data_IF_564042540144
#
_entry.id   IF_564042540144
#
_cell.length_a   1.000
_cell.length_b   1.000
_cell.length_c   1.000
_cell.angle_alpha   90.00
_cell.angle_beta   90.00
_cell.angle_gamma   90.00
#
_symmetry.space_group_name_H-M   'P 1'
#
loop_
_entity.id
_entity.type
_entity.pdbx_description
1 polymer ?
#
# COMPACT_ATOMS: atom_id res chain seq x y z
N UNK A 1 20.74 -18.04 0.96
CA UNK A 1 20.97 -17.43 0.29
C UNK A 1 19.72 -16.47 -0.55
N UNK A 2 18.54 -17.24 -0.56
CA UNK A 2 16.82 -17.08 -1.27
C UNK A 2 16.33 -15.77 -0.24
N UNK A 3 16.89 -15.74 1.04
CA UNK A 3 15.84 -14.90 2.12
C UNK A 3 16.08 -13.64 1.51
N UNK A 4 17.62 -12.96 1.21
CA UNK A 4 17.50 -11.54 0.73
C UNK A 4 16.99 -10.91 -0.35
N UNK A 5 16.82 -11.82 -1.39
CA UNK A 5 16.49 -11.45 -2.49
C UNK A 5 14.95 -10.95 -2.43
N UNK A 6 13.92 -11.62 -1.71
CA UNK A 6 12.71 -11.37 -1.11
C UNK A 6 12.93 -9.96 -0.49
N UNK A 7 13.52 -9.32 0.13
CA UNK A 7 13.46 -8.21 0.87
C UNK A 7 13.82 -7.27 -0.28
N UNK A 8 15.02 -7.89 -0.45
CA UNK A 8 15.59 -6.38 -1.67
C UNK A 8 13.99 -6.18 -2.80
N UNK A 9 13.60 -7.37 -3.38
CA UNK A 9 12.07 -7.08 -4.01
C UNK A 9 11.28 -6.41 -3.66
N UNK A 10 10.44 -6.56 -2.32
CA UNK A 10 9.92 -5.84 -1.29
C UNK A 10 10.13 -3.99 -1.40
N UNK A 11 11.24 -3.69 -0.75
CA UNK A 11 12.05 -2.53 -0.97
C UNK A 11 11.78 -1.90 -2.49
N UNK A 12 11.95 -2.39 -3.44
CA UNK A 12 12.46 -1.71 -5.09
C UNK A 12 10.15 -1.50 -5.34
N UNK A 13 9.32 -2.55 -4.91
CA UNK A 13 8.48 -2.01 -5.15
C UNK A 13 7.63 -1.08 -4.30
N UNK A 14 8.26 -1.01 -2.84
CA UNK A 14 7.53 0.15 -1.92
C UNK A 14 8.61 1.06 -2.63
N UNK A 15 9.69 1.59 -2.61
CA UNK A 15 10.43 2.49 -3.61
C UNK A 15 9.30 3.19 -5.11
N UNK A 16 8.96 1.96 -5.92
CA UNK A 16 8.14 2.27 -7.20
C UNK A 16 6.61 2.83 -6.87
N UNK A 17 6.14 2.65 -5.51
CA UNK A 17 5.07 3.17 -5.01
C UNK A 17 5.15 4.44 -4.55
N UNK A 18 6.20 4.77 -3.81
CA UNK A 18 6.87 5.65 -3.26
C UNK A 18 6.92 6.88 -4.91
N UNK A 19 7.84 6.70 -5.45
CA UNK A 19 7.82 7.53 -7.18
C UNK A 19 6.71 7.86 -7.32
N UNK A 20 5.59 7.18 -7.10
CA UNK A 20 4.33 7.78 -7.98
C UNK A 20 3.07 8.02 -7.25
N UNK A 21 3.85 8.59 -5.84
CA UNK A 21 2.90 8.93 -5.10
C UNK A 21 1.63 8.49 -4.37
N UNK A 22 2.00 6.88 -4.72
CA UNK A 22 0.79 5.86 -4.24
C UNK A 22 1.19 5.25 -2.90
N UNK A 23 2.22 5.03 -1.98
CA UNK A 23 2.70 4.91 -0.87
C UNK A 23 2.95 5.95 0.13
N UNK A 24 2.07 6.36 1.07
CA UNK A 24 2.01 6.79 2.05
C UNK A 24 3.00 7.24 3.15
N UNK A 25 3.13 5.31 3.60
CA UNK A 25 3.47 5.10 4.51
C UNK A 25 4.33 3.66 4.83
N UNK A 26 5.10 3.13 4.99
CA UNK A 26 5.83 1.99 5.46
C UNK A 26 6.24 2.35 6.67
N UNK A 27 6.16 0.97 7.65
CA UNK A 27 6.93 0.44 8.61
C UNK A 27 7.13 -0.91 8.89
N UNK A 28 8.11 -1.40 9.81
CA UNK A 28 8.36 -2.67 10.08
C UNK A 28 7.92 -3.21 10.98
N UNK A 29 7.55 -4.09 11.53
CA UNK A 29 6.34 -4.49 12.44
C UNK A 29 7.23 -5.79 12.88
N UNK A 30 7.48 -5.22 14.52
CA UNK A 30 8.17 -6.56 14.99
C UNK A 30 8.63 -7.36 15.19
N UNK A 31 7.48 -8.31 14.88
CA UNK A 31 7.14 -9.51 14.44
C UNK A 31 7.74 -9.93 13.17
N UNK A 32 8.76 -9.17 12.43
CA UNK A 32 9.47 -9.63 11.24
C UNK A 32 8.19 -9.34 10.19
N UNK A 33 7.59 -8.40 9.67
CA UNK A 33 6.43 -8.06 9.05
C UNK A 33 6.68 -6.62 8.93
N UNK A 34 5.34 -6.21 7.63
CA UNK A 34 5.75 -4.87 6.95
C UNK A 34 4.37 -4.24 7.15
N UNK A 35 4.29 -3.13 7.38
CA UNK A 35 2.74 -2.54 7.65
C UNK A 35 2.70 -1.56 6.62
N UNK A 36 1.65 -0.98 5.81
CA UNK A 36 1.84 -0.23 4.50
C UNK A 36 0.77 0.68 4.12
N UNK A 37 1.24 1.57 3.91
CA UNK A 37 -0.33 2.60 3.74
C UNK A 37 -0.34 2.78 2.25
N UNK A 38 -1.15 2.33 1.60
CA UNK A 38 -0.96 2.71 0.04
C UNK A 38 -2.52 3.57 -0.56
N UNK A 39 -2.45 4.52 -1.16
CA UNK A 39 -3.42 5.59 -1.87
C UNK A 39 -3.78 4.76 -3.01
N UNK A 40 -4.95 4.28 -3.39
CA UNK A 40 -5.72 3.52 -4.52
C UNK A 40 -7.15 3.99 -4.67
N UNK A 41 -7.39 4.58 -5.73
CA UNK A 41 -9.01 4.84 -6.06
C UNK A 41 -10.06 3.74 -5.75
N UNK A 42 -9.09 2.27 -6.25
CA UNK A 42 -10.08 1.41 -6.16
C UNK A 42 -9.56 0.51 -5.47
N UNK A 43 -10.23 -1.02 -5.36
CA UNK A 43 -10.05 -2.06 -4.60
C UNK A 43 -9.12 -2.85 -6.27
N UNK A 44 -9.91 -2.49 -7.47
CA UNK A 44 -9.23 -3.08 -8.86
C UNK A 44 -7.53 -2.73 -8.49
N UNK A 45 -7.14 -1.07 -8.50
CA UNK A 45 -6.08 -0.34 -8.68
C UNK A 45 -5.22 -0.81 -7.95
N UNK A 46 -5.90 -0.89 -5.70
CA UNK A 46 -4.54 -1.71 -4.98
C UNK A 46 -4.18 -2.82 -5.53
N UNK A 47 -5.35 -3.97 -5.78
CA UNK A 47 -4.49 -5.37 -6.27
C UNK A 47 -3.78 -5.44 -7.58
N UNK A 48 -3.85 -4.51 -7.98
CA UNK A 48 -3.08 -4.33 -9.63
C UNK A 48 -1.43 -3.27 -9.29
N UNK A 49 -1.66 -2.63 -8.45
CA UNK A 49 -0.15 -1.83 -7.06
C UNK A 49 0.35 -3.40 -6.61
N UNK A 50 -0.32 -3.97 -6.28
CA UNK A 50 0.20 -5.30 -5.57
C UNK A 50 0.21 -6.72 -6.01
N UNK A 51 -0.13 -6.88 -7.16
CA UNK A 51 0.20 -8.17 -8.07
C UNK A 51 1.44 -7.96 -8.98
N UNK A 52 1.94 -6.81 -9.05
CA UNK A 52 3.21 -6.30 -9.62
C UNK A 52 4.24 -6.59 -8.40
N UNK A 53 3.69 -6.81 -7.47
CA UNK A 53 4.52 -7.70 -6.51
C UNK A 53 5.17 -8.38 -6.38
N UNK A 54 6.14 -9.06 -6.84
CA UNK A 54 6.79 -10.69 -6.86
C UNK A 54 6.72 -11.88 -5.96
N UNK A 55 6.34 -10.89 -4.71
CA UNK A 55 5.99 -11.52 -3.27
C UNK A 55 4.93 -11.38 -3.31
N UNK A 56 3.61 -10.98 -3.58
CA UNK A 56 2.47 -11.33 -3.73
C UNK A 56 1.76 -12.39 -3.04
N UNK A 57 2.23 -13.43 -3.58
CA UNK A 57 1.49 -14.68 -3.72
C UNK A 57 2.43 -15.37 -1.99
N UNK A 58 3.92 -14.79 -1.54
CA UNK A 58 4.44 -15.22 -0.63
C UNK A 58 3.88 -14.64 0.37
N UNK A 59 3.26 -13.62 0.90
CA UNK A 59 2.85 -12.56 2.09
C UNK A 59 1.24 -12.87 2.28
N UNK A 60 1.08 -12.78 3.66
CA UNK A 60 -0.55 -13.14 3.95
C UNK A 60 -0.49 -10.97 3.98
N UNK A 61 -1.61 -10.92 3.86
CA UNK A 61 -2.11 -9.39 3.31
C UNK A 61 -3.12 -9.41 4.28
N UNK A 62 -2.99 -8.69 5.44
CA UNK A 62 -4.40 -8.04 5.76
C UNK A 62 -4.70 -6.99 5.55
N UNK A 63 -5.86 -6.39 4.44
CA UNK A 63 -5.90 -5.21 3.76
C UNK A 63 -7.09 -4.62 4.73
N UNK A 64 -6.87 -3.39 5.22
CA UNK A 64 -7.90 -2.43 5.86
C UNK A 64 -8.29 -1.91 4.90
N UNK A 65 -8.98 -0.75 4.59
CA UNK A 65 -9.60 0.56 3.93
C UNK A 65 -9.51 1.00 4.42
N UNK A 66 -8.90 2.58 4.89
CA UNK A 66 -8.77 3.44 5.92
C UNK A 66 -9.56 4.88 4.92
N UNK A 67 -10.11 5.20 5.30
CA UNK A 67 -10.92 6.70 4.69
C UNK A 67 -10.66 7.67 5.46
N UNK A 68 -9.45 8.38 4.79
CA UNK A 68 -8.98 9.89 5.36
C UNK A 68 -10.43 10.84 5.77
N UNK A 69 -10.73 10.91 6.79
CA UNK A 69 -11.89 11.91 7.24
C UNK A 69 -11.91 13.38 6.90
N UNK A 70 -10.49 13.43 6.51
CA UNK A 70 -10.56 15.08 6.20
C UNK A 70 -11.16 15.57 4.24
N UNK A 71 -10.69 14.19 3.74
CA UNK A 71 -11.20 14.23 2.35
C UNK A 71 -12.84 13.67 2.63
N UNK A 72 -13.24 13.24 3.35
CA UNK A 72 -14.87 12.64 3.72
C UNK A 72 -15.57 14.12 3.65
N UNK A 73 -15.26 14.48 4.57
CA UNK A 73 -15.59 16.45 5.00
C UNK A 73 -15.39 17.37 3.94
N UNK A 74 -14.10 16.80 3.22
CA UNK A 74 -14.04 18.46 1.67
C UNK A 74 -15.26 17.93 0.83
N UNK A 75 -15.35 16.48 0.41
CA UNK A 75 -16.23 15.64 -0.37
C UNK A 75 -18.05 16.23 -0.01
N UNK A 76 -18.14 16.44 1.40
CA UNK A 76 -19.47 16.40 2.09
C UNK A 76 -19.57 17.83 1.92
N UNK A 77 -18.88 18.80 1.73
CA UNK A 77 -19.28 20.12 1.77
C UNK A 77 -19.15 20.82 0.16
N UNK A 78 -18.94 19.93 -0.91
CA UNK A 78 -18.82 20.14 -2.05
C UNK A 78 -20.16 19.70 -3.07
N UNK A 79 -20.93 18.08 -2.16
CA UNK A 79 -22.29 17.95 -2.79
C UNK A 79 -23.43 18.43 -2.13
N UNK A 80 -23.32 19.56 -0.93
CA UNK A 80 -24.00 19.92 -0.33
C UNK A 80 -24.18 21.57 -0.54
N UNK A 81 -23.18 21.99 -1.78
CA UNK A 81 -23.17 23.25 -2.70
C UNK A 81 -23.97 23.46 -3.81
#
# INVERSE_FOLDING_TARGET
MLHGCLVEQAVVVLQKLWEKGKLISFWEIKTGGTATIIQANSLTELKENLTHYPLFPFFIWDIKEVINVSVLNLLSKQVLS
#
